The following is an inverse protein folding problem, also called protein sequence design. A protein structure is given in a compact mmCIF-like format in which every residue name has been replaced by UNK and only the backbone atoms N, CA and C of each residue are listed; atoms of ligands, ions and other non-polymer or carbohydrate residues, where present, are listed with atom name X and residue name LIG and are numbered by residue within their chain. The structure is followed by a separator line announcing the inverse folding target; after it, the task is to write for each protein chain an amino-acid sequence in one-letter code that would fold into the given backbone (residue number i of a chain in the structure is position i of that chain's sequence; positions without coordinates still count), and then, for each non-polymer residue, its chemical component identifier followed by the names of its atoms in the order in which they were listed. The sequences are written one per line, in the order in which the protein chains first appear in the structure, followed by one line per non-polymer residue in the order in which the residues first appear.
data_IF_043412953853
#
_entry.id   IF_043412953853
#
_cell.length_a   1.000
_cell.length_b   1.000
_cell.length_c   1.000
_cell.angle_alpha   90.00
_cell.angle_beta   90.00
_cell.angle_gamma   90.00
#
_symmetry.space_group_name_H-M   'P 1'
#
loop_
_entity.id
_entity.type
_entity.pdbx_description
1 polymer ?
#
# COMPACT_ATOMS: atom_id res chain seq x y z
N UNK A 1 -5.29 0.74 -11.43
CA UNK A 1 -5.38 -0.24 -12.64
C UNK A 1 -6.35 -1.52 -11.82
N UNK A 2 -7.51 -1.39 -12.59
CA UNK A 2 -8.30 -2.21 -12.47
C UNK A 2 -7.64 -3.95 -13.36
N UNK A 3 -7.33 -4.69 -12.35
CA UNK A 3 -6.13 -6.17 -12.78
C UNK A 3 -7.30 -6.72 -13.37
N UNK A 4 -9.14 -6.50 -13.21
CA UNK A 4 -9.73 -7.66 -13.59
C UNK A 4 -10.22 -7.35 -14.60
N UNK A 5 -9.74 -6.49 -15.85
CA UNK A 5 -10.30 -6.51 -17.18
C UNK A 5 -9.16 -5.86 -17.72
N UNK A 6 -7.69 -6.58 -18.22
CA UNK A 6 -6.27 -5.88 -18.78
C UNK A 6 -7.36 -5.09 -20.12
N UNK A 7 -8.20 -5.27 -20.83
CA UNK A 7 -8.85 -5.18 -22.49
C UNK A 7 -9.26 -3.42 -21.61
N UNK A 8 -9.48 -3.24 -20.54
CA UNK A 8 -9.80 -1.87 -20.60
C UNK A 8 -8.68 -0.48 -20.49
N UNK A 9 -7.46 -0.99 -19.96
CA UNK A 9 -6.25 -0.55 -20.40
C UNK A 9 -5.66 -0.50 -21.92
N UNK A 10 -6.42 -1.18 -22.70
CA UNK A 10 -5.68 -1.39 -24.05
C UNK A 10 -6.23 0.16 -24.82
N UNK A 11 -5.19 1.12 -25.03
CA UNK A 11 -5.57 2.06 -26.49
C UNK A 11 -6.01 1.81 -27.67
N UNK A 12 -7.34 1.17 -27.24
CA UNK A 12 -8.21 0.10 -28.51
C UNK A 12 -7.65 1.18 -30.02
N UNK A 13 -7.35 2.44 -29.87
CA UNK A 13 -6.77 2.91 -31.20
C UNK A 13 -5.26 2.96 -31.68
N UNK A 14 -4.71 2.13 -30.35
CA UNK A 14 -3.31 2.16 -30.96
C UNK A 14 -2.97 0.62 -30.74
N UNK A 15 -4.55 -0.11 -30.99
CA UNK A 15 -3.86 -2.07 -30.97
C UNK A 15 -3.78 -2.71 -32.24
N UNK A 16 -2.67 -2.86 -33.20
CA UNK A 16 -2.89 -3.02 -34.51
C UNK A 16 -2.64 -4.70 -34.40
N UNK A 17 -2.92 -5.52 -35.42
CA UNK A 17 -2.04 -6.39 -35.72
C UNK A 17 -0.62 -6.59 -36.60
N UNK A 18 -0.02 -7.28 -36.14
CA UNK A 18 1.41 -6.71 -36.89
C UNK A 18 1.86 -6.40 -38.05
N UNK A 19 0.47 -7.26 -39.12
CA UNK A 19 0.62 -6.95 -40.72
C UNK A 19 -0.12 -5.53 -40.93
N UNK A 20 -0.42 -4.43 -39.93
CA UNK A 20 -1.10 -3.51 -39.83
C UNK A 20 0.20 -2.23 -39.52
N UNK A 21 1.03 -2.26 -39.08
CA UNK A 21 1.84 -1.44 -38.27
C UNK A 21 2.10 -0.49 -39.55
N UNK A 22 2.59 -1.14 -40.90
CA UNK A 22 2.70 -0.34 -41.94
C UNK A 22 2.01 0.70 -42.55
N UNK A 23 0.93 0.29 -42.46
CA UNK A 23 -0.90 1.32 -42.46
C UNK A 23 -0.75 2.13 -41.91
N UNK A 24 -0.42 1.54 -40.42
CA UNK A 24 -0.61 2.83 -39.42
C UNK A 24 0.62 3.86 -39.16
N UNK A 25 1.79 3.59 -39.85
CA UNK A 25 2.61 4.25 -39.25
C UNK A 25 3.14 5.48 -39.14
N UNK A 26 2.40 6.23 -39.50
CA UNK A 26 2.44 7.89 -39.81
C UNK A 26 1.70 8.08 -38.04
N UNK A 27 0.60 7.45 -37.39
CA UNK A 27 -0.46 7.49 -36.65
C UNK A 27 0.73 6.91 -35.09
N UNK A 28 1.45 5.61 -35.41
CA UNK A 28 1.99 5.60 -34.20
C UNK A 28 3.32 6.18 -34.63
N UNK A 29 4.14 6.89 -35.42
CA UNK A 29 5.36 7.96 -35.39
C UNK A 29 4.65 9.30 -34.87
N UNK A 30 3.56 9.89 -35.16
CA UNK A 30 3.41 11.11 -34.86
C UNK A 30 2.26 10.68 -32.69
N UNK A 31 2.13 9.66 -32.51
CA UNK A 31 2.26 9.40 -31.24
C UNK A 31 3.35 9.09 -30.18
N UNK A 32 4.49 8.11 -30.61
CA UNK A 32 4.89 7.40 -29.94
C UNK A 32 6.41 8.06 -30.26
N UNK A 33 6.70 8.49 -31.74
CA UNK A 33 8.06 9.40 -31.94
C UNK A 33 8.67 9.94 -30.28
N UNK A 34 10.48 10.08 -30.73
CA UNK A 34 10.60 11.49 -29.29
C UNK A 34 10.17 12.35 -28.92
N UNK A 35 9.82 13.12 -30.50
CA UNK A 35 10.02 14.34 -30.80
C UNK A 35 8.41 14.85 -30.40
N UNK A 36 7.21 13.41 -30.66
CA UNK A 36 5.78 13.53 -30.11
C UNK A 36 5.88 13.59 -28.43
N UNK A 37 6.70 12.59 -28.14
CA UNK A 37 6.54 12.57 -26.93
C UNK A 37 7.17 13.98 -25.66
N UNK A 38 8.12 14.42 -26.46
CA UNK A 38 8.60 15.78 -25.71
C UNK A 38 7.42 16.81 -26.16
N UNK A 39 6.22 16.76 -27.16
CA UNK A 39 5.53 17.75 -27.46
C UNK A 39 4.20 17.32 -26.65
N UNK A 40 4.39 15.93 -25.62
CA UNK A 40 3.26 15.63 -24.37
C UNK A 40 2.59 14.69 -25.23
N UNK A 41 2.46 14.35 -26.45
CA UNK A 41 1.78 13.85 -27.01
C UNK A 41 0.66 13.08 -26.55
N UNK A 42 1.67 12.09 -25.22
CA UNK A 42 1.24 10.46 -24.60
C UNK A 42 0.04 11.25 -23.26
N UNK A 43 0.29 12.68 -23.04
CA UNK A 43 -0.47 13.19 -22.23
C UNK A 43 -1.75 13.68 -22.26
N UNK A 44 -1.83 13.78 -23.97
CA UNK A 44 -2.40 14.78 -24.70
C UNK A 44 -4.01 13.37 -24.83
N UNK A 45 -3.28 12.07 -24.76
CA UNK A 45 -3.95 10.99 -25.26
C UNK A 45 -4.39 10.88 -24.01
N UNK A 46 -3.91 10.50 -22.69
CA UNK A 46 -4.23 10.03 -21.21
C UNK A 46 -4.70 11.14 -20.57
N UNK A 47 -4.62 12.34 -21.01
CA UNK A 47 -5.25 13.48 -20.35
C UNK A 47 -6.80 13.98 -20.54
N UNK A 48 -7.46 12.87 -21.34
CA UNK A 48 -8.72 13.02 -21.93
C UNK A 48 -9.57 11.56 -20.37
N UNK A 49 -8.78 11.10 -19.62
CA UNK A 49 -8.97 10.03 -18.97
C UNK A 49 -8.62 10.10 -17.78
N UNK A 50 -7.77 11.32 -17.48
CA UNK A 50 -7.08 11.65 -16.08
C UNK A 50 -8.12 12.56 -15.15
N UNK A 51 -8.85 13.13 -15.67
CA UNK A 51 -9.74 14.20 -14.75
C UNK A 51 -10.69 13.93 -13.49
N UNK A 52 -10.65 12.60 -12.83
CA UNK A 52 -10.98 12.12 -11.81
C UNK A 52 -10.12 11.64 -10.93
N UNK A 53 -8.62 10.64 -11.88
CA UNK A 53 -7.82 10.13 -10.81
C UNK A 53 -7.24 10.84 -9.59
N UNK A 54 -7.15 10.62 -8.41
CA UNK A 54 -6.89 11.01 -7.79
C UNK A 54 -5.33 10.57 -7.71
N UNK A 55 -3.72 10.84 -7.76
CA UNK A 55 -2.89 10.29 -8.02
C UNK A 55 -3.02 9.19 -6.78
N UNK A 56 -2.54 7.99 -7.22
CA UNK A 56 -2.22 6.63 -6.22
C UNK A 56 -1.52 6.89 -4.73
N UNK A 57 -0.38 7.59 -5.20
CA UNK A 57 0.17 8.52 -3.72
C UNK A 57 -0.71 9.19 -3.23
N UNK A 58 -1.50 9.81 -3.39
CA UNK A 58 -2.28 10.94 -2.61
C UNK A 58 -3.17 9.84 -1.78
N UNK A 59 -3.88 9.30 -2.15
CA UNK A 59 -4.88 8.41 -1.81
C UNK A 59 -4.07 7.14 -1.02
N UNK A 60 -2.96 6.96 -1.10
CA UNK A 60 -2.59 5.81 -0.07
C UNK A 60 -1.54 7.32 1.11
N UNK A 61 -1.43 8.33 1.17
CA UNK A 61 -0.76 9.21 2.51
C UNK A 61 -2.08 9.82 2.96
N UNK A 62 -3.48 10.03 2.45
CA UNK A 62 -4.33 10.21 2.79
C UNK A 62 -4.85 8.64 4.11
N UNK A 63 -4.80 7.64 3.21
CA UNK A 63 -4.81 6.10 4.09
C UNK A 63 -3.98 6.20 5.43
N UNK A 64 -2.46 6.44 5.12
CA UNK A 64 -1.83 6.07 6.38
C UNK A 64 -1.86 7.22 7.17
N UNK A 65 -1.95 8.45 6.74
CA UNK A 65 -2.40 9.42 7.96
C UNK A 65 -3.77 8.71 8.73
N UNK A 66 -4.74 8.68 8.11
CA UNK A 66 -5.88 8.07 8.39
C UNK A 66 -5.75 7.10 9.75
N UNK A 67 -4.91 5.78 9.17
CA UNK A 67 -4.41 4.83 10.27
C UNK A 67 -3.49 5.67 11.37
N UNK A 68 -2.73 6.28 10.99
CA UNK A 68 -1.81 7.11 12.37
C UNK A 68 -2.74 7.46 13.44
N UNK A 69 -3.94 8.66 13.09
CA UNK A 69 -4.92 9.19 13.61
C UNK A 69 -5.54 8.24 14.46
N UNK A 70 -6.33 7.11 13.81
CA UNK A 70 -7.09 5.99 14.68
C UNK A 70 -5.69 5.68 15.82
N UNK A 71 -4.95 5.21 15.40
CA UNK A 71 -3.99 4.68 16.19
C UNK A 71 -3.62 5.08 17.53
N UNK A 72 -2.79 6.22 16.90
CA UNK A 72 -2.18 7.17 18.14
C UNK A 72 -3.57 7.91 18.73
N UNK A 73 -4.90 8.06 18.68
CA UNK A 73 -5.67 8.20 19.42
C UNK A 73 -6.68 6.75 20.42
N UNK A 74 -6.15 5.89 19.75
CA UNK A 74 -6.48 4.19 20.81
C UNK A 74 -5.25 4.60 21.59
N UNK A 75 -4.02 4.10 21.21
CA UNK A 75 -2.96 3.93 22.27
C UNK A 75 -2.77 5.09 23.10
N UNK A 76 -2.85 6.58 23.10
CA UNK A 76 -3.01 7.77 23.86
C UNK A 76 -4.47 7.54 25.15
N UNK A 77 -5.63 6.85 24.71
CA UNK A 77 -6.67 6.56 25.47
C UNK A 77 -6.15 5.19 26.94
N UNK A 78 -5.59 4.70 25.90
CA UNK A 78 -4.67 3.05 26.61
C UNK A 78 -3.80 3.37 27.26
N UNK A 79 -2.97 4.15 27.07
CA UNK A 79 -1.42 4.14 27.68
C UNK A 79 -1.36 5.30 28.22
N UNK A 80 -2.24 6.47 29.49
CA UNK A 80 -1.59 7.21 29.88
C UNK A 80 -0.65 7.84 30.55
N UNK A 81 0.47 7.14 30.49
CA UNK A 81 1.81 7.19 31.09
C UNK A 81 2.79 7.81 29.71
N UNK A 82 2.21 7.35 28.35
CA UNK A 82 2.83 7.75 27.26
C UNK A 82 3.46 9.39 27.32
N UNK A 83 4.22 9.91 26.81
CA UNK A 83 4.19 10.82 26.30
C UNK A 83 3.98 11.20 24.79
N UNK A 84 3.72 12.20 23.91
CA UNK A 84 3.44 12.70 22.52
C UNK A 84 4.61 12.00 21.91
N UNK A 85 5.68 12.01 22.36
CA UNK A 85 6.12 11.39 21.22
C UNK A 85 6.56 10.10 21.10
N UNK A 86 6.52 9.53 22.31
CA UNK A 86 6.51 8.14 22.70
C UNK A 86 5.25 7.78 21.70
N UNK A 87 4.16 8.25 21.93
CA UNK A 87 2.98 7.87 21.23
C UNK A 87 3.35 7.68 19.60
N UNK A 88 3.92 8.91 19.20
CA UNK A 88 3.86 8.82 17.89
C UNK A 88 5.29 8.03 17.34
N UNK A 89 6.19 7.48 18.23
CA UNK A 89 7.12 6.63 18.00
C UNK A 89 6.50 5.46 17.91
N UNK A 90 5.88 5.03 18.79
CA UNK A 90 5.09 3.69 18.65
C UNK A 90 3.85 3.38 17.46
N UNK A 91 3.21 5.02 17.25
CA UNK A 91 2.69 4.52 16.11
C UNK A 91 3.79 4.08 14.56
N UNK A 92 4.44 4.87 14.46
CA UNK A 92 5.10 5.19 13.28
C UNK A 92 6.11 3.45 13.15
N UNK A 93 6.09 2.95 14.67
CA UNK A 93 7.15 2.00 14.60
C UNK A 93 6.28 0.46 13.80
N UNK A 94 4.91 0.87 14.65
CA UNK A 94 4.38 -0.48 14.34
C UNK A 94 3.67 -0.31 12.47
N UNK A 95 3.10 1.11 12.51
CA UNK A 95 2.83 1.39 10.56
C UNK A 95 3.67 0.70 9.75
N UNK A 96 4.95 1.29 10.40
CA UNK A 96 6.09 0.29 9.20
C UNK A 96 6.41 -0.99 8.86
N UNK A 97 5.63 -1.07 10.57
CA UNK A 97 6.23 -3.32 10.37
C UNK A 97 5.13 -3.61 9.55
N UNK A 98 3.96 -3.26 9.61
CA UNK A 98 2.82 -3.66 8.91
C UNK A 98 2.36 -3.29 7.30
N UNK A 99 3.11 -2.03 7.15
CA UNK A 99 4.00 -1.64 5.50
C UNK A 99 4.78 -2.39 5.07
N UNK A 100 5.76 -2.86 5.91
CA UNK A 100 6.76 -3.77 5.10
C UNK A 100 6.28 -5.08 5.23
N UNK A 101 6.00 -5.90 5.77
CA UNK A 101 4.98 -6.90 5.85
C UNK A 101 4.59 -7.17 4.58
N UNK A 102 3.04 -6.28 4.77
CA UNK A 102 2.66 -6.16 3.46
C UNK A 102 3.15 -6.18 1.86
N UNK A 103 3.92 -5.64 1.83
CA UNK A 103 5.40 -5.13 1.27
C UNK A 103 5.93 -6.59 0.78
N UNK A 104 6.08 -7.97 1.42
CA UNK A 104 6.77 -8.75 1.67
C UNK A 104 6.04 -9.90 0.96
N UNK A 105 4.68 -9.65 1.79
CA UNK A 105 3.62 -10.44 1.16
C UNK A 105 3.06 -10.51 -0.28
N UNK A 106 3.12 -9.17 -0.66
CA UNK A 106 2.59 -8.83 -2.14
C UNK A 106 3.68 -9.27 -3.25
N UNK A 107 5.11 -9.29 -3.21
CA UNK A 107 6.48 -10.04 -3.33
C UNK A 107 6.42 -11.50 -3.92
N UNK A 108 5.65 -11.96 -2.68
CA UNK A 108 5.78 -13.33 -2.67
C UNK A 108 7.15 -14.15 -1.66
N UNK A 109 8.12 -13.26 -0.99
CA UNK A 109 8.82 -13.38 -0.34
C UNK A 109 8.31 -13.82 0.95
N UNK A 110 7.16 -13.80 1.91
CA UNK A 110 6.30 -13.92 2.97
C UNK A 110 5.11 -14.87 2.29
N UNK A 111 4.65 -15.49 3.36
CA UNK A 111 3.30 -16.52 2.53
C UNK A 111 2.11 -15.78 3.29
N UNK A 112 1.57 -15.27 1.73
CA UNK A 112 0.39 -14.23 1.25
C UNK A 112 -1.22 -14.65 2.94
N UNK A 113 -1.54 -13.76 2.52
CA UNK A 113 -1.91 -13.38 3.70
C UNK A 113 -2.05 -13.62 5.22
N UNK A 114 -0.05 -13.64 5.75
CA UNK A 114 -0.30 -13.54 7.04
C UNK A 114 -0.98 -12.63 8.13
N UNK A 115 -0.69 -11.61 7.70
CA UNK A 115 -1.29 -10.41 8.69
C UNK A 115 -3.09 -10.26 8.21
N UNK A 116 -3.80 -11.06 7.00
CA UNK A 116 -4.77 -10.99 7.70
C UNK A 116 -5.40 -12.20 8.04
N UNK A 117 -4.63 -13.60 7.90
CA UNK A 117 -4.52 -14.50 8.68
C UNK A 117 -4.78 -13.84 10.69
N UNK A 118 -3.72 -13.22 11.15
CA UNK A 118 -3.70 -12.75 12.21
C UNK A 118 -4.40 -11.87 12.60
N UNK A 119 -4.98 -10.82 11.84
CA UNK A 119 -6.78 -10.02 11.92
C UNK A 119 -7.30 -10.75 11.97
N UNK A 120 -7.85 -11.67 11.43
CA UNK A 120 -8.77 -12.67 11.51
C UNK A 120 -9.28 -13.78 12.39
N UNK A 121 -8.50 -13.64 13.47
CA UNK A 121 -8.40 -14.27 15.13
C UNK A 121 -9.29 -13.22 15.80
N UNK A 122 -9.16 -12.10 15.57
CA UNK A 122 -9.74 -11.08 16.46
C UNK A 122 -9.20 -11.12 17.72
N UNK A 123 -8.35 -11.47 18.31
CA UNK A 123 -7.59 -11.82 19.59
C UNK A 123 -6.48 -12.10 20.03
N UNK A 124 -5.86 -10.88 20.64
CA UNK A 124 -4.66 -11.13 20.61
C UNK A 124 -3.42 -10.79 19.75
N UNK A 125 -4.06 -9.92 19.56
CA UNK A 125 -3.67 -9.73 17.81
C UNK A 125 -2.11 -8.37 17.89
N UNK A 126 -1.86 -8.03 18.73
CA UNK A 126 -0.54 -7.46 19.34
C UNK A 126 0.51 -8.41 19.44
N UNK A 127 0.17 -9.45 20.19
CA UNK A 127 1.29 -10.64 20.91
C UNK A 127 1.34 -11.43 19.46
N UNK A 128 0.54 -11.61 18.53
CA UNK A 128 0.44 -12.28 17.77
C UNK A 128 1.54 -11.54 16.77
N UNK A 129 1.18 -10.45 16.54
CA UNK A 129 2.12 -9.69 15.64
C UNK A 129 3.89 -9.75 16.29
N UNK A 130 3.88 -9.55 16.87
CA UNK A 130 5.33 -9.35 18.13
C UNK A 130 5.93 -11.03 17.72
N UNK A 131 5.30 -11.81 18.04
CA UNK A 131 5.92 -13.09 17.30
C UNK A 131 6.01 -13.12 15.92
N UNK A 132 5.05 -12.72 15.39
CA UNK A 132 6.34 -12.81 13.74
C UNK A 132 6.75 -11.27 13.40
N UNK A 133 7.16 -10.57 14.35
CA UNK A 133 8.34 -9.60 14.27
C UNK A 133 9.60 -9.99 15.17
N UNK A 134 9.34 -10.82 15.80
CA UNK A 134 10.79 -11.40 16.37
C UNK A 134 10.80 -12.82 15.44
N UNK A 135 10.44 -13.50 14.48
CA UNK A 135 10.60 -14.19 13.90
C UNK A 135 11.43 -13.27 12.51
N UNK A 136 10.35 -12.20 12.29
CA UNK A 136 11.16 -11.68 10.98
C UNK A 136 12.69 -10.94 11.14
N UNK A 137 12.84 -10.22 12.54
CA UNK A 137 14.07 -9.86 13.21
C UNK A 137 14.95 -11.05 12.77
N UNK A 138 14.71 -12.28 13.03
CA UNK A 138 15.95 -13.57 13.30
C UNK A 138 15.97 -13.67 11.52
N UNK A 139 15.09 -13.30 10.68
CA UNK A 139 15.61 -13.78 9.07
C UNK A 139 16.21 -12.80 8.66
N UNK A 140 15.54 -11.26 8.84
CA UNK A 140 16.24 -10.25 7.88
C UNK A 140 16.92 -9.34 9.23
N UNK A 141 17.57 -9.32 10.20
CA UNK A 141 17.81 -8.79 11.13
C UNK A 141 18.49 -7.47 11.23
N UNK A 142 17.59 -6.55 10.87
CA UNK A 142 17.13 -5.37 10.51
C UNK A 142 16.82 -4.71 11.87
N UNK A 143 17.14 -3.18 12.14
CA UNK A 143 17.13 -2.68 12.89
C UNK A 143 15.15 -2.07 12.87
N UNK A 144 14.05 -2.46 11.89
CA UNK A 144 12.80 -2.20 11.77
C UNK A 144 12.37 -3.51 12.79
N UNK A 145 12.46 -4.81 12.80
CA UNK A 145 12.20 -5.09 13.53
C UNK A 145 12.75 -6.04 15.44
N UNK A 146 13.69 -5.09 15.31
CA UNK A 146 14.16 -5.07 16.70
C UNK A 146 13.69 -4.43 17.87
N UNK A 147 13.66 -5.93 19.28
CA UNK A 147 12.53 -5.12 20.26
C UNK A 147 12.24 -3.46 20.67
N UNK A 148 11.20 -3.46 20.66
CA UNK A 148 10.53 -2.40 20.74
C UNK A 148 9.79 -1.69 21.65
N UNK A 149 9.51 -0.96 22.38
CA UNK A 149 8.58 -0.73 23.41
C UNK A 149 7.34 -0.56 23.44
N UNK A 150 6.68 -0.23 21.82
CA UNK A 150 5.24 -0.54 21.17
C UNK A 150 5.10 -2.11 21.21
N UNK A 151 5.38 -3.07 21.12
CA UNK A 151 5.10 -4.29 21.61
C UNK A 151 4.52 -4.25 22.77
N UNK A 152 5.10 -3.61 24.07
CA UNK A 152 4.55 -3.84 25.35
C UNK A 152 3.56 -3.04 25.51
N UNK A 153 3.07 -1.76 24.79
CA UNK A 153 2.03 -1.09 25.01
C UNK A 153 0.45 -1.51 24.57
N UNK A 154 -0.61 -1.15 24.80
CA UNK A 154 -2.10 -1.59 24.94
C UNK A 154 -2.55 -1.31 23.90
N UNK A 155 -2.76 -2.04 23.16
CA UNK A 155 -3.86 -1.72 21.53
C UNK A 155 -5.13 -2.68 21.88
N UNK A 156 -6.13 -1.72 21.25
CA UNK A 156 -7.66 -2.58 21.43
C UNK A 156 -7.18 -3.26 20.30
N UNK A 157 -7.66 -4.77 20.27
CA UNK A 157 -7.48 -5.58 18.99
C UNK A 157 -8.42 -5.32 17.32
N UNK A 158 -9.53 -4.77 17.99
CA UNK A 158 -10.30 -4.21 16.80
C UNK A 158 -9.58 -3.08 15.87
N UNK A 159 -8.76 -2.10 16.43
CA UNK A 159 -8.13 -1.13 15.68
C UNK A 159 -7.25 -1.91 15.12
N UNK A 160 -6.29 -2.50 15.37
CA UNK A 160 -5.11 -3.52 14.65
C UNK A 160 -5.72 -4.28 13.84
N UNK A 161 -7.15 -4.85 14.09
CA UNK A 161 -7.91 -5.76 12.63
C UNK A 161 -8.53 -4.51 11.83
N UNK A 162 -8.73 -4.05 11.80
CA UNK A 162 -9.63 -3.09 11.28
C UNK A 162 -8.38 -2.18 9.92
N UNK A 163 -7.64 -1.77 10.59
CA UNK A 163 -6.35 -1.50 9.86
C UNK A 163 -5.25 -2.62 9.25
N UNK A 164 -5.04 -3.31 9.43
CA UNK A 164 -4.99 -4.64 9.06
C UNK A 164 -5.74 -5.25 8.04
N UNK A 165 -7.02 -5.21 7.74
CA UNK A 165 -7.49 -5.87 7.19
C UNK A 165 -8.13 -4.52 5.58
N UNK A 166 -8.14 -3.13 6.34
CA UNK A 166 -7.97 -2.15 5.04
C UNK A 166 -6.68 -2.56 4.26
N UNK A 167 -5.31 -2.38 5.11
CA UNK A 167 -4.28 -2.64 4.68
C UNK A 167 -4.41 -3.66 3.25
N UNK A 168 -4.93 -5.13 3.27
CA UNK A 168 -4.79 -6.21 3.11
C UNK A 168 -6.11 -6.09 1.81
N UNK A 169 -6.89 -5.77 2.05
CA UNK A 169 -7.94 -5.54 1.37
C UNK A 169 -8.51 -3.68 0.95
N UNK A 170 -7.83 -3.22 0.40
CA UNK A 170 -8.53 -1.83 0.61
C UNK A 170 -9.52 -1.59 -0.51
N UNK A 171 -10.85 -1.18 0.81
CA UNK A 171 -11.97 -0.93 0.16
C UNK A 171 -12.28 0.37 -0.92
N UNK A 172 -12.51 -0.40 -2.06
CA UNK A 172 -12.53 0.27 -3.02
C UNK A 172 -13.58 1.70 -3.07
N UNK A 173 -13.61 2.97 -3.20
CA UNK A 173 -13.99 3.74 -3.16
C UNK A 173 -15.64 3.82 -4.18
#
# INVERSE_FOLDING_TARGET
PHYDNPDEHLLKNYCFKYDKYIQNWDLLWETFSKEAIENNSLQNIIGTVTKNTRTMDREFLDQITKWREILAKNIAIRNKSLSVDEINEAVQRILDRLIFIRNLEDREIEPADTLFSIASTKTNILNKLTDLFLRLNNVYNGLLFKQHFSEKIIIDDKVLCDIIKEMCYPISP
#
